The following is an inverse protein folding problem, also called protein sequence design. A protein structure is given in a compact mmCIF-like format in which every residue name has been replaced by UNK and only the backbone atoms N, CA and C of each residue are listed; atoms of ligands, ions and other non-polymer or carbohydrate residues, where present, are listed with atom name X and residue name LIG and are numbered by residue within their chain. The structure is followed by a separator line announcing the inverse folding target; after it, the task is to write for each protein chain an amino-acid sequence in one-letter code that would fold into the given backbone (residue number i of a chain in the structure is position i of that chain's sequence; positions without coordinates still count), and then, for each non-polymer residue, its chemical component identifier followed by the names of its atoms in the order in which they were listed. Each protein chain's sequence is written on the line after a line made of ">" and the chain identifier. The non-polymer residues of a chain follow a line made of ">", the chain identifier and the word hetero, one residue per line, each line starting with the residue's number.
data_IF_620437243807
#
_entry.id   IF_620437243807
#
_cell.length_a   1.000
_cell.length_b   1.000
_cell.length_c   1.000
_cell.angle_alpha   90.00
_cell.angle_beta   90.00
_cell.angle_gamma   90.00
#
_symmetry.space_group_name_H-M   'P 1'
#
loop_
_entity.id
_entity.type
_entity.pdbx_description
1 polymer ?
#
# COMPACT_ATOMS: atom_id res chain seq x y z
N UNK A 1 -8.72 1.84 -18.90
CA UNK A 1 -9.17 1.78 -17.66
C UNK A 1 -8.15 2.78 -16.34
N UNK A 2 -8.87 2.47 -15.09
CA UNK A 2 -7.93 3.39 -14.25
C UNK A 2 -6.35 2.42 -13.67
N UNK A 3 -6.67 1.14 -13.81
CA UNK A 3 -5.62 0.90 -13.29
C UNK A 3 -4.73 0.45 -14.49
N UNK A 4 -4.80 0.23 -15.73
CA UNK A 4 -3.96 0.50 -17.15
C UNK A 4 -3.54 1.90 -17.11
N UNK A 5 -4.13 2.78 -16.09
CA UNK A 5 -3.35 3.90 -16.45
C UNK A 5 -2.60 4.41 -15.06
N UNK A 6 -2.71 3.82 -13.97
CA UNK A 6 -1.54 3.78 -13.67
C UNK A 6 -0.67 2.75 -13.47
N UNK A 7 -0.91 1.94 -14.48
CA UNK A 7 0.20 0.78 -14.66
C UNK A 7 1.08 1.26 -15.66
N UNK A 8 0.78 2.27 -16.45
CA UNK A 8 1.67 3.25 -17.73
C UNK A 8 2.01 4.01 -17.33
N UNK A 9 1.89 4.42 -15.73
CA UNK A 9 2.29 5.84 -15.76
C UNK A 9 4.07 5.84 -15.17
N UNK A 10 4.87 6.55 -15.37
CA UNK A 10 6.17 6.26 -15.06
C UNK A 10 6.17 7.00 -13.76
N UNK A 11 5.06 7.20 -12.37
CA UNK A 11 5.18 7.62 -11.29
C UNK A 11 4.78 6.51 -10.72
N UNK A 12 5.61 6.80 -9.19
CA UNK A 12 5.93 5.86 -8.30
C UNK A 12 4.38 5.40 -7.58
N UNK A 13 4.13 4.13 -7.97
CA UNK A 13 2.70 3.34 -7.79
C UNK A 13 2.78 3.00 -6.25
N UNK A 14 1.79 3.34 -5.42
CA UNK A 14 1.73 2.39 -4.57
C UNK A 14 0.27 2.14 -4.61
N UNK A 15 -0.35 1.38 -3.66
CA UNK A 15 -1.55 0.35 -4.30
C UNK A 15 -1.89 -0.44 -2.63
N UNK A 16 -3.05 -0.73 -1.63
CA UNK A 16 -2.95 -1.16 -0.97
C UNK A 16 -4.40 -1.05 -0.86
N UNK A 17 -5.22 -2.12 0.08
CA UNK A 17 -6.96 -2.68 0.09
C UNK A 17 -7.36 -3.51 -0.68
N UNK A 18 -8.09 -4.72 0.22
CA UNK A 18 -8.36 -5.48 -0.50
C UNK A 18 -9.01 -6.13 -2.13
N UNK A 19 -9.99 -4.80 -2.15
CA UNK A 19 -10.57 -4.82 -3.52
C UNK A 19 -9.64 -4.32 -4.60
N UNK A 20 -8.57 -3.45 -4.22
CA UNK A 20 -7.67 -2.78 -5.30
C UNK A 20 -6.48 -4.03 -5.38
N UNK A 21 -6.15 -5.12 -4.37
CA UNK A 21 -5.63 -5.96 -4.80
C UNK A 21 -6.12 -7.08 -5.54
N UNK A 22 -7.10 -7.06 -5.50
CA UNK A 22 -8.51 -7.97 -6.46
C UNK A 22 -8.48 -7.45 -8.00
N UNK A 23 -8.66 -6.08 -8.16
CA UNK A 23 -8.63 -5.89 -9.57
C UNK A 23 -7.12 -5.58 -9.75
N UNK A 24 -5.97 -5.43 -8.77
CA UNK A 24 -4.34 -5.68 -9.55
C UNK A 24 -4.52 -6.82 -10.51
N UNK A 25 -4.88 -8.47 -9.60
CA UNK A 25 -4.58 -9.39 -10.00
C UNK A 25 -5.60 -9.92 -11.69
N UNK A 26 -6.99 -9.23 -11.40
CA UNK A 26 -7.61 -9.59 -12.26
C UNK A 26 -7.31 -8.63 -13.85
N UNK A 27 -6.39 -7.69 -13.61
CA UNK A 27 -6.24 -6.84 -14.61
C UNK A 27 -4.85 -7.57 -14.99
N UNK A 28 -3.76 -8.55 -14.07
CA UNK A 28 -2.58 -9.01 -14.64
C UNK A 28 -1.60 -7.67 -14.59
N UNK A 29 -1.48 -6.48 -13.58
CA UNK A 29 -0.87 -5.47 -13.74
C UNK A 29 -0.15 -5.51 -12.06
N UNK A 30 0.11 -6.81 -11.58
CA UNK A 30 1.21 -6.80 -10.51
C UNK A 30 2.36 -6.38 -10.46
N UNK A 31 3.01 -6.72 -11.10
CA UNK A 31 4.77 -6.02 -11.77
C UNK A 31 4.88 -4.94 -12.31
N UNK A 32 3.68 -3.97 -12.84
CA UNK A 32 3.26 -2.88 -13.15
C UNK A 32 3.51 -1.78 -11.82
N UNK A 33 3.09 -2.79 -10.73
CA UNK A 33 2.87 -1.34 -9.46
C UNK A 33 3.97 -1.42 -8.75
N UNK A 34 4.82 -0.28 -8.15
CA UNK A 34 5.76 -0.42 -7.49
C UNK A 34 6.20 -0.60 -5.91
N UNK A 35 4.55 -0.68 -5.41
CA UNK A 35 4.71 -0.99 -4.34
C UNK A 35 3.11 -1.90 -3.81
N UNK A 36 3.24 -3.02 -3.57
CA UNK A 36 1.59 -3.52 -3.23
C UNK A 36 2.21 -4.33 -1.99
N UNK A 37 0.42 -3.10 -0.61
CA UNK A 37 0.65 -3.39 0.10
C UNK A 37 -0.47 -4.40 0.69
N UNK A 38 -0.23 -5.30 1.25
CA UNK A 38 -0.79 -6.29 1.86
C UNK A 38 -1.90 -6.08 3.66
N UNK A 39 -1.58 -4.95 3.37
CA UNK A 39 -1.35 -4.23 5.47
C UNK A 39 -3.07 -4.23 5.61
N UNK A 40 -3.71 -4.36 4.36
CA UNK A 40 -5.27 -3.91 4.65
C UNK A 40 -5.77 -2.86 5.45
N UNK A 41 -6.40 -2.82 6.50
CA UNK A 41 -7.10 -1.55 7.55
C UNK A 41 -5.68 -1.39 8.18
N UNK A 42 -4.16 -1.20 8.37
CA UNK A 42 -3.63 -1.16 9.20
C UNK A 42 -2.83 0.15 7.54
N UNK A 43 -2.68 -0.60 6.63
CA UNK A 43 -2.27 0.62 5.63
C UNK A 43 -3.48 1.84 5.63
N UNK A 44 -4.57 1.31 5.88
CA UNK A 44 -5.49 2.61 5.96
C UNK A 44 -5.38 3.59 6.43
N UNK A 45 -5.13 2.75 7.86
CA UNK A 45 -4.92 3.76 9.79
C UNK A 45 -2.97 4.52 9.28
N UNK A 46 -2.62 4.02 8.66
CA UNK A 46 -1.10 4.93 8.23
C UNK A 46 -1.72 5.94 7.60
N UNK A 47 -2.44 5.46 6.14
CA UNK A 47 -2.16 6.60 5.60
C UNK A 47 -3.41 7.96 5.71
N UNK A 48 -4.54 7.44 6.66
CA UNK A 48 -4.81 8.52 7.75
C UNK A 48 -4.17 8.99 8.63
N UNK A 49 -2.65 8.92 8.62
CA UNK A 49 -1.92 9.70 9.70
C UNK A 49 -2.17 9.60 11.12
N UNK A 50 -2.82 8.32 11.57
CA UNK A 50 -2.91 7.59 12.63
C UNK A 50 -1.67 6.63 13.31
N UNK A 51 -1.23 7.02 14.40
CA UNK A 51 -0.31 6.20 14.95
C UNK A 51 -0.53 4.49 15.51
N UNK A 52 0.35 4.06 13.79
CA UNK A 52 0.37 2.52 14.44
C UNK A 52 0.74 1.77 15.83
N UNK A 53 0.46 1.34 16.73
CA UNK A 53 0.58 0.94 18.57
C UNK A 53 1.89 0.26 17.82
N UNK A 54 2.24 -1.20 16.87
CA UNK A 54 3.25 -1.78 17.06
C UNK A 54 4.48 -1.12 16.37
N UNK A 55 4.26 -0.01 15.40
CA UNK A 55 5.50 0.84 14.79
C UNK A 55 6.13 1.66 15.86
N UNK A 56 5.07 2.71 16.64
CA UNK A 56 5.56 3.23 17.90
C UNK A 56 6.47 2.45 19.06
N UNK A 57 5.72 1.28 19.16
CA UNK A 57 6.92 0.61 20.46
C UNK A 57 8.22 0.17 19.78
N UNK A 58 8.47 0.03 18.36
CA UNK A 58 9.34 -0.20 17.69
C UNK A 58 10.29 1.63 18.14
N UNK A 59 9.85 2.25 17.42
CA UNK A 59 10.32 3.85 17.50
C UNK A 59 10.89 3.77 18.80
N UNK A 60 10.28 3.49 19.96
CA UNK A 60 10.38 3.96 21.62
C UNK A 60 11.63 3.52 21.63
N UNK A 61 11.54 1.91 21.54
CA UNK A 61 13.00 0.88 21.90
C UNK A 61 14.09 1.22 21.28
N UNK A 62 14.28 1.62 19.82
CA UNK A 62 15.23 2.36 19.19
C UNK A 62 15.57 3.85 19.86
N UNK A 63 15.29 3.99 20.61
CA UNK A 63 16.05 5.52 21.33
C UNK A 63 16.12 5.45 22.43
N UNK A 64 16.37 3.85 23.18
CA UNK A 64 17.09 3.96 24.16
C UNK A 64 18.38 3.28 23.92
#
# INVERSE_FOLDING_TARGET
>A
MIAQAIADSDAFSIAGGGDTLAAIDLFGIADKISYISTGGGAFLEFVEGKKLPAVVMLEERAKG
#
